data_IF_220081860697
#
_entry.id   IF_220081860697
#
_cell.length_a   1.000
_cell.length_b   1.000
_cell.length_c   1.000
_cell.angle_alpha   90.00
_cell.angle_beta   90.00
_cell.angle_gamma   90.00
#
_symmetry.space_group_name_H-M   'P 1'
#
loop_
_entity.id
_entity.type
_entity.pdbx_description
1 polymer ?
#
# COMPACT_ATOMS: atom_id res chain seq x y z
N UNK A 1 34.29 16.13 21.11
CA UNK A 1 33.91 14.79 21.80
C UNK A 1 33.50 14.35 20.21
N UNK A 2 34.64 13.17 20.15
CA UNK A 2 34.34 12.53 18.73
C UNK A 2 33.08 12.42 18.13
N UNK A 3 32.45 12.03 17.32
CA UNK A 3 31.38 11.81 16.63
C UNK A 3 31.83 10.32 16.12
N UNK A 4 32.56 9.43 15.77
CA UNK A 4 33.68 8.88 15.37
C UNK A 4 33.01 6.85 16.45
N UNK A 5 32.83 7.48 17.43
CA UNK A 5 32.86 6.46 17.81
C UNK A 5 31.46 5.78 18.12
N UNK A 6 30.67 6.15 18.40
CA UNK A 6 28.69 5.65 17.81
C UNK A 6 28.78 4.90 17.06
N UNK A 7 29.36 4.92 15.33
CA UNK A 7 29.04 3.78 14.73
C UNK A 7 29.83 2.17 14.51
N UNK A 8 30.87 2.18 15.39
CA UNK A 8 31.34 1.00 14.84
C UNK A 8 31.12 -0.52 16.00
N UNK A 9 30.82 0.52 17.31
CA UNK A 9 30.67 -0.61 18.98
C UNK A 9 28.64 -0.39 18.57
N UNK A 10 28.10 0.11 18.59
CA UNK A 10 27.04 0.34 18.98
C UNK A 10 25.85 -0.44 18.32
N UNK A 11 26.08 -1.31 17.33
CA UNK A 11 25.24 -1.83 16.35
C UNK A 11 24.03 -1.07 15.91
N UNK A 12 24.97 -0.17 15.18
CA UNK A 12 23.74 1.21 14.79
C UNK A 12 23.02 1.10 14.01
N UNK A 13 23.08 0.05 13.12
CA UNK A 13 22.47 -1.00 11.68
C UNK A 13 21.22 -1.23 12.41
N UNK A 14 21.39 -1.98 13.00
CA UNK A 14 20.40 -2.39 14.39
C UNK A 14 19.47 -1.39 14.47
N UNK A 15 19.22 -0.68 14.92
CA UNK A 15 18.51 0.22 15.62
C UNK A 15 18.13 0.86 14.18
N UNK A 16 19.09 1.33 13.17
CA UNK A 16 18.22 1.73 11.74
C UNK A 16 17.23 1.32 11.30
N UNK A 17 17.80 0.09 11.42
CA UNK A 17 16.51 -0.99 11.00
C UNK A 17 15.23 -0.78 11.58
N UNK A 18 14.73 -0.11 12.27
CA UNK A 18 14.15 -0.42 13.34
C UNK A 18 13.06 1.18 13.76
N UNK A 19 13.43 1.69 12.46
CA UNK A 19 12.90 3.46 12.72
C UNK A 19 11.37 3.66 12.58
N UNK A 20 10.05 2.48 12.31
CA UNK A 20 8.89 2.76 12.49
C UNK A 20 9.00 2.74 14.65
N UNK A 21 9.52 1.97 14.92
CA UNK A 21 9.33 1.81 16.09
C UNK A 21 10.14 2.53 16.99
N UNK A 22 11.31 2.99 16.60
CA UNK A 22 11.67 4.35 16.95
C UNK A 22 11.05 5.59 16.88
N UNK A 23 10.21 5.98 15.70
CA UNK A 23 9.91 7.41 15.86
C UNK A 23 8.47 6.72 17.09
N UNK A 24 7.90 6.27 16.92
CA UNK A 24 6.92 5.43 17.69
C UNK A 24 7.28 5.97 19.08
N UNK A 25 8.58 5.35 19.29
CA UNK A 25 8.74 5.73 20.92
C UNK A 25 9.47 7.24 20.84
N UNK A 26 9.86 8.07 20.15
CA UNK A 26 10.11 9.46 19.88
C UNK A 26 8.75 10.64 19.31
N UNK A 27 7.91 9.97 19.45
CA UNK A 27 6.72 10.88 19.30
C UNK A 27 5.91 10.69 20.67
N UNK A 28 4.91 12.06 19.76
CA UNK A 28 4.06 12.34 21.13
C UNK A 28 2.67 11.52 21.53
N UNK A 29 2.87 10.09 21.47
CA UNK A 29 1.96 9.12 21.39
C UNK A 29 1.93 8.38 22.80
N UNK A 30 0.13 8.52 23.20
CA UNK A 30 0.07 8.51 24.60
C UNK A 30 0.39 7.10 25.03
N UNK A 31 0.78 6.36 23.92
CA UNK A 31 1.33 4.46 25.21
C UNK A 31 2.32 4.91 24.48
N UNK A 32 3.75 5.62 23.73
CA UNK A 32 4.43 5.32 24.01
C UNK A 32 5.09 5.89 25.33
N UNK A 33 4.62 7.75 25.76
CA UNK A 33 5.04 8.21 26.41
C UNK A 33 4.62 7.56 27.57
N UNK A 34 3.67 6.74 27.73
CA UNK A 34 2.86 6.06 29.12
C UNK A 34 4.38 4.53 29.34
N UNK A 35 4.62 3.98 28.44
CA UNK A 35 5.85 2.82 28.45
C UNK A 35 6.97 3.59 28.51
N UNK A 36 7.22 4.84 27.93
CA UNK A 36 8.68 5.67 28.51
C UNK A 36 8.65 5.73 29.99
N UNK A 37 7.42 6.05 30.66
CA UNK A 37 7.18 6.60 32.23
C UNK A 37 7.64 5.35 32.99
N UNK A 38 6.79 4.34 32.53
CA UNK A 38 7.01 3.09 32.82
C UNK A 38 7.95 2.47 33.33
N UNK A 39 9.33 2.96 32.16
CA UNK A 39 10.61 2.10 32.77
C UNK A 39 11.72 3.21 32.69
N UNK A 40 11.32 4.61 33.47
CA UNK A 40 11.92 5.55 34.10
C UNK A 40 12.73 6.43 33.20
N UNK A 41 12.14 6.48 32.01
CA UNK A 41 13.05 7.02 31.01
C UNK A 41 12.28 8.59 31.01
N UNK A 42 13.04 9.43 31.67
CA UNK A 42 12.14 10.90 31.30
C UNK A 42 12.18 11.57 30.07
N UNK A 43 11.85 12.96 30.30
CA UNK A 43 11.82 13.98 28.75
C UNK A 43 13.39 13.74 28.21
N UNK A 44 13.21 12.81 27.46
CA UNK A 44 14.80 12.91 27.21
C UNK A 44 14.66 13.30 24.82
N UNK A 45 15.21 13.85 24.42
CA UNK A 45 15.42 14.44 23.51
C UNK A 45 15.00 13.04 22.15
N UNK A 46 15.50 12.03 22.41
CA UNK A 46 15.13 11.20 21.64
C UNK A 46 15.43 9.33 22.53
N UNK A 47 13.97 9.13 23.42
CA UNK A 47 13.96 8.51 23.98
C UNK A 47 14.03 7.02 23.59
N UNK A 48 14.38 6.42 22.18
CA UNK A 48 14.32 5.35 21.39
C UNK A 48 16.07 5.22 21.13
N UNK A 49 16.73 6.06 21.20
CA UNK A 49 18.07 6.35 21.37
C UNK A 49 18.37 5.79 22.93
N UNK A 50 17.91 6.23 23.64
CA UNK A 50 18.35 6.53 25.23
C UNK A 50 18.16 4.68 25.94
N UNK A 51 16.55 4.31 25.29
CA UNK A 51 16.35 2.89 25.60
C UNK A 51 17.25 1.70 25.17
N UNK A 52 17.63 2.31 23.68
CA UNK A 52 18.36 1.04 23.15
C UNK A 52 20.07 1.07 23.27
N UNK A 53 20.31 2.40 23.72
CA UNK A 53 21.71 2.85 24.29
C UNK A 53 22.04 2.08 26.06
N UNK A 54 20.53 2.40 26.26
CA UNK A 54 20.76 2.17 28.19
C UNK A 54 20.61 0.66 28.70
N UNK A 55 19.14 0.42 27.66
CA UNK A 55 18.66 -0.57 28.36
C UNK A 55 18.56 -1.80 26.70
N UNK A 56 19.53 -2.51 26.59
CA UNK A 56 19.20 -3.52 24.91
C UNK A 56 17.70 -4.58 25.64
N UNK A 57 18.11 -4.89 26.30
CA UNK A 57 16.90 -5.68 26.61
C UNK A 57 15.27 -5.35 26.66
N UNK A 58 15.14 -4.69 27.16
CA UNK A 58 14.29 -4.14 27.40
C UNK A 58 13.35 -3.23 26.14
N UNK A 59 14.57 -2.37 25.53
CA UNK A 59 14.45 -2.12 24.17
C UNK A 59 13.72 -3.43 23.17
N UNK A 60 14.61 -4.51 23.43
CA UNK A 60 13.63 -5.78 22.35
C UNK A 60 13.00 -6.48 22.61
N UNK A 61 12.38 -6.10 24.27
CA UNK A 61 10.77 -6.76 24.28
C UNK A 61 10.35 -5.95 24.19
N UNK A 62 10.15 -4.53 24.13
CA UNK A 62 8.86 -3.71 23.53
C UNK A 62 8.93 -3.66 22.10
N UNK A 63 10.17 -3.71 21.75
CA UNK A 63 10.12 -3.90 20.11
C UNK A 63 9.31 -5.23 19.66
N UNK A 64 9.60 -6.05 20.43
CA UNK A 64 8.69 -7.41 20.09
C UNK A 64 6.84 -7.12 20.56
N UNK A 65 6.64 -6.54 21.78
CA UNK A 65 5.34 -5.87 22.10
C UNK A 65 4.80 -5.52 21.15
N UNK A 66 5.35 -4.37 20.53
CA UNK A 66 5.12 -2.96 19.45
C UNK A 66 4.66 -4.43 18.23
N UNK A 67 5.69 -4.79 17.56
CA UNK A 67 5.48 -5.84 16.20
C UNK A 67 3.98 -6.70 16.64
N UNK A 68 3.98 -7.29 17.68
CA UNK A 68 2.96 -8.12 18.18
C UNK A 68 1.40 -7.75 17.94
N UNK A 69 1.13 -6.51 19.09
CA UNK A 69 0.34 -5.69 18.87
C UNK A 69 -0.23 -5.49 17.12
N UNK A 70 0.64 -4.34 16.36
CA UNK A 70 0.39 -4.49 15.43
C UNK A 70 -0.37 -5.54 14.01
N UNK A 71 0.82 -6.61 14.40
CA UNK A 71 0.36 -7.75 13.96
C UNK A 71 -0.79 -7.81 14.02
N UNK A 72 -1.29 -7.94 15.44
CA UNK A 72 -2.48 -9.03 15.82
C UNK A 72 -3.90 -7.80 15.87
N UNK A 73 -3.53 -6.46 15.97
CA UNK A 73 -4.35 -5.44 15.43
C UNK A 73 -4.45 -5.75 13.54
N UNK A 74 -3.65 -5.91 13.00
CA UNK A 74 -3.91 -5.70 11.68
C UNK A 74 -4.79 -6.84 11.45
N UNK A 75 -4.06 -8.12 11.83
CA UNK A 75 -5.29 -9.33 11.39
C UNK A 75 -6.43 -9.64 11.82
N UNK A 76 -6.77 -7.97 12.72
CA UNK A 76 -8.04 -8.37 13.13
C UNK A 76 -8.74 -8.57 14.93
N UNK A 77 -7.42 -8.45 15.54
CA UNK A 77 -7.88 -8.62 16.62
C UNK A 77 -8.84 -7.94 17.17
N UNK A 78 -9.67 -8.13 18.37
CA UNK A 78 -10.72 -7.50 18.88
C UNK A 78 -11.96 -7.24 18.21
N UNK A 79 -11.55 -6.76 17.05
CA UNK A 79 -12.70 -7.00 16.03
C UNK A 79 -13.35 -7.68 15.17
N UNK A 80 -12.63 -8.91 15.14
CA UNK A 80 -13.07 -10.32 14.48
C UNK A 80 -13.07 -11.38 15.54
N UNK A 81 -13.92 -12.45 15.63
CA UNK A 81 -14.44 -13.55 15.75
C UNK A 81 -13.16 -14.32 16.01
N UNK A 82 -12.83 -15.22 17.13
CA UNK A 82 -11.82 -16.01 17.58
C UNK A 82 -11.30 -16.77 15.61
N UNK A 83 -12.62 -17.42 15.57
CA UNK A 83 -12.37 -18.06 14.02
C UNK A 83 -12.01 -17.19 12.36
N UNK A 84 -12.15 -16.29 12.71
CA UNK A 84 -11.78 -14.99 11.78
C UNK A 84 -10.23 -15.11 11.96
N UNK A 85 -10.08 -14.50 12.92
CA UNK A 85 -8.75 -14.12 13.62
C UNK A 85 -7.63 -15.20 12.93
N UNK A 86 -8.37 -16.35 13.66
CA UNK A 86 -7.69 -17.63 13.54
C UNK A 86 -7.15 -17.94 12.26
N UNK A 87 -7.92 -17.85 11.06
CA UNK A 87 -7.73 -18.08 10.25
C UNK A 87 -6.86 -17.03 9.29
N UNK A 88 -6.87 -15.90 9.55
CA UNK A 88 -6.18 -14.31 9.18
C UNK A 88 -4.29 -14.68 9.41
N UNK A 89 -4.77 -15.30 10.91
CA UNK A 89 -3.15 -15.59 11.50
C UNK A 89 -2.76 -16.47 10.75
N UNK A 90 -3.40 -18.17 10.10
CA UNK A 90 -3.07 -19.02 9.35
C UNK A 90 -2.78 -18.48 7.84
N UNK A 91 -3.58 -17.61 7.01
CA UNK A 91 -2.67 -17.09 5.91
C UNK A 91 -1.63 -15.58 6.09
N UNK A 92 -1.90 -15.26 6.93
CA UNK A 92 -0.39 -14.46 7.35
C UNK A 92 0.63 -15.30 6.88
N UNK A 93 0.69 -16.14 7.99
CA UNK A 93 2.10 -17.22 8.19
C UNK A 93 2.25 -18.08 7.27
N UNK A 94 1.59 -18.53 6.26
CA UNK A 94 1.58 -19.44 4.85
C UNK A 94 1.98 -18.19 3.52
N UNK A 95 1.97 -17.06 4.16
CA UNK A 95 2.49 -16.17 3.18
C UNK A 95 3.42 -16.02 3.22
N UNK A 96 4.27 -15.62 4.27
CA UNK A 96 5.46 -15.30 4.90
C UNK A 96 6.43 -16.44 4.06
N UNK A 97 6.58 -17.58 3.90
CA UNK A 97 7.81 -18.06 3.44
C UNK A 97 8.08 -17.72 1.73
N UNK A 98 6.62 -18.30 0.85
CA UNK A 98 6.32 -17.26 -0.55
C UNK A 98 6.97 -16.18 -0.61
N UNK A 99 6.69 -15.03 0.32
CA UNK A 99 7.46 -13.36 -0.05
C UNK A 99 8.67 -13.87 0.12
N UNK A 100 9.32 -14.61 1.43
CA UNK A 100 10.75 -14.63 1.19
C UNK A 100 11.33 -15.21 0.02
N UNK A 101 10.62 -16.40 -0.39
CA UNK A 101 11.13 -17.16 -1.69
C UNK A 101 10.74 -16.31 -3.03
N UNK A 102 10.18 -14.73 -2.78
CA UNK A 102 9.66 -13.82 -3.95
C UNK A 102 8.54 -14.96 -5.05
N UNK A 103 8.19 -15.83 -4.67
CA UNK A 103 6.98 -16.24 -5.41
C UNK A 103 5.83 -15.50 -5.77
N UNK A 104 5.30 -14.80 -4.79
CA UNK A 104 3.73 -14.34 -5.00
C UNK A 104 3.78 -13.54 -5.80
N UNK A 105 2.80 -13.26 -6.49
CA UNK A 105 2.17 -12.15 -7.69
C UNK A 105 1.00 -11.75 -7.15
N UNK A 106 1.34 -10.35 -6.84
CA UNK A 106 0.02 -9.95 -6.20
C UNK A 106 -1.19 -9.65 -6.82
N UNK A 107 -2.45 -9.98 -6.98
CA UNK A 107 -3.42 -8.97 -7.27
C UNK A 107 -4.17 -8.04 -6.71
N UNK A 108 -4.06 -6.66 -7.23
CA UNK A 108 -4.26 -5.45 -6.73
C UNK A 108 -5.32 -5.26 -7.37
N UNK A 109 -6.49 -4.26 -6.82
CA UNK A 109 -7.23 -3.57 -7.42
C UNK A 109 -7.73 -2.21 -6.77
N UNK A 110 -8.37 -1.40 -7.02
CA UNK A 110 -8.82 -0.05 -6.80
C UNK A 110 -8.50 0.19 -5.56
N UNK A 111 -8.39 -0.73 -4.52
CA UNK A 111 -8.87 -0.38 -3.07
C UNK A 111 -7.02 0.00 -3.13
N UNK A 112 -5.97 -0.45 -3.43
CA UNK A 112 -4.59 0.36 -3.80
C UNK A 112 -4.14 2.05 -3.84
N UNK A 113 -5.68 2.15 -5.01
CA UNK A 113 -5.96 3.96 -5.28
C UNK A 113 -6.54 4.71 -4.22
N UNK A 114 -6.97 4.45 -3.38
CA UNK A 114 -8.07 5.00 -2.78
C UNK A 114 -7.29 6.18 -1.98
N UNK A 115 -6.22 6.19 -1.15
CA UNK A 115 -5.69 7.61 -0.92
C UNK A 115 -5.17 8.29 -1.97
N UNK A 116 -4.87 7.97 -3.50
CA UNK A 116 -4.17 8.25 -4.44
C UNK A 116 -5.30 9.45 -4.77
N UNK A 117 -6.07 10.20 -4.66
CA UNK A 117 -6.82 11.10 -4.82
C UNK A 117 -7.86 11.11 -5.87
N UNK A 118 -7.42 9.74 -6.28
CA UNK A 118 -8.15 9.68 -8.17
C UNK A 118 -10.02 9.29 -7.75
N UNK A 119 -10.68 10.38 -9.06
CA UNK A 119 -12.18 10.03 -8.80
C UNK A 119 -12.61 8.24 -8.45
N UNK A 120 -13.82 8.33 -7.68
CA UNK A 120 -14.21 6.31 -7.89
C UNK A 120 -14.92 6.26 -9.26
N UNK A 121 -15.06 5.29 -9.60
CA UNK A 121 -15.83 4.73 -10.79
C UNK A 121 -17.09 5.73 -11.09
N UNK A 122 -18.07 5.59 -9.77
CA UNK A 122 -19.15 6.46 -9.47
C UNK A 122 -19.18 8.01 -9.73
N UNK A 123 -18.05 8.67 -9.20
CA UNK A 123 -17.65 10.16 -9.55
C UNK A 123 -17.72 10.28 -10.74
N UNK A 124 -16.92 9.38 -11.12
CA UNK A 124 -16.09 9.74 -12.45
C UNK A 124 -17.39 9.53 -13.97
N UNK A 125 -18.21 8.19 -13.47
CA UNK A 125 -19.26 7.99 -14.48
C UNK A 125 -20.59 9.26 -14.30
N UNK A 126 -20.92 9.46 -13.08
CA UNK A 126 -21.35 11.26 -12.86
C UNK A 126 -20.96 12.19 -13.43
N UNK A 127 -19.95 12.66 -13.46
CA UNK A 127 -19.25 13.80 -14.24
C UNK A 127 -19.05 12.81 -15.79
N UNK A 128 -18.75 12.16 -16.25
CA UNK A 128 -19.20 11.90 -17.50
C UNK A 128 -21.26 12.13 -18.00
N UNK A 129 -21.96 11.69 -17.00
CA UNK A 129 -22.98 11.87 -17.62
C UNK A 129 -23.65 13.06 -17.78
N UNK A 130 -23.39 13.61 -17.12
CA UNK A 130 -23.48 15.36 -16.84
C UNK A 130 -22.70 16.04 -18.30
N UNK A 131 -22.14 15.45 -18.62
CA UNK A 131 -21.25 16.10 -19.72
C UNK A 131 -22.35 15.38 -21.24
N UNK A 132 -22.45 14.31 -20.95
CA UNK A 132 -23.11 13.66 -21.91
C UNK A 132 -25.32 14.37 -21.60
N UNK A 133 -25.32 15.64 -21.01
CA UNK A 133 -26.57 15.70 -21.19
C UNK A 133 -27.44 14.99 -20.00
N UNK A 134 -27.57 13.44 -19.09
CA UNK A 134 -28.58 12.88 -18.61
C UNK A 134 -28.33 13.86 -16.82
N UNK A 135 -29.55 13.54 -16.33
CA UNK A 135 -30.02 14.07 -15.01
C UNK A 135 -28.91 13.12 -14.20
N UNK A 136 -28.16 13.86 -13.25
CA UNK A 136 -27.27 13.22 -12.30
C UNK A 136 -28.04 12.82 -11.39
N UNK A 137 -28.98 13.01 -11.21
CA UNK A 137 -30.07 12.51 -9.84
C UNK A 137 -30.46 11.21 -10.35
N UNK A 138 -31.06 10.84 -11.72
CA UNK A 138 -31.50 9.99 -12.25
C UNK A 138 -30.41 8.49 -12.12
N UNK A 139 -29.11 9.01 -12.76
CA UNK A 139 -27.60 8.13 -13.10
C UNK A 139 -27.27 7.93 -11.71
N UNK A 140 -27.48 8.88 -10.76
CA UNK A 140 -26.68 8.14 -9.37
C UNK A 140 -27.43 6.93 -9.15
N UNK A 141 -28.91 7.50 -9.07
CA UNK A 141 -29.53 6.21 -8.53
C UNK A 141 -29.55 5.12 -9.10
N UNK A 142 -29.94 5.18 -10.40
CA UNK A 142 -29.28 3.74 -10.99
C UNK A 142 -28.16 2.86 -10.84
N UNK A 143 -26.82 3.95 -10.24
CA UNK A 143 -25.31 3.49 -10.09
C UNK A 143 -25.61 2.93 -8.76
N UNK A 144 -26.42 3.12 -8.13
CA UNK A 144 -26.93 3.10 -6.55
C UNK A 144 -27.39 1.69 -6.51
N UNK A 145 -28.23 1.16 -8.04
CA UNK A 145 -28.58 0.25 -7.74
C UNK A 145 -27.82 -1.05 -8.57
N UNK A 146 -26.28 -0.80 -9.36
CA UNK A 146 -25.45 -1.26 -9.58
C UNK A 146 -25.71 -1.71 -10.95
N UNK A 147 -26.39 -0.53 -11.70
CA UNK A 147 -26.60 -0.40 -13.10
C UNK A 147 -25.32 0.43 -13.72
N UNK A 148 -24.13 0.19 -13.36
CA UNK A 148 -23.01 0.74 -14.22
C UNK A 148 -22.86 0.33 -15.70
N UNK A 149 -22.75 -0.87 -16.17
CA UNK A 149 -22.71 -0.61 -17.67
C UNK A 149 -23.27 -0.19 -18.43
N UNK A 150 -25.11 -0.21 -17.90
CA UNK A 150 -25.97 -0.08 -18.72
C UNK A 150 -25.48 1.61 -19.33
N UNK A 151 -25.20 2.26 -17.88
CA UNK A 151 -24.84 3.79 -18.30
C UNK A 151 -24.27 3.90 -18.71
N UNK A 152 -23.02 3.55 -18.86
CA UNK A 152 -21.94 3.20 -19.71
C UNK A 152 -21.78 3.30 -21.06
N UNK A 153 -22.68 2.61 -21.57
CA UNK A 153 -23.10 2.15 -22.87
C UNK A 153 -24.16 3.22 -23.44
N UNK A 154 -25.05 3.98 -22.23
CA UNK A 154 -25.79 5.34 -22.51
C UNK A 154 -24.82 6.19 -23.10
N UNK A 155 -23.45 6.57 -22.40
CA UNK A 155 -22.46 7.38 -22.34
C UNK A 155 -21.97 7.43 -23.64
N UNK A 156 -21.38 6.30 -24.09
CA UNK A 156 -20.91 5.87 -25.20
C UNK A 156 -21.68 5.62 -26.22
N UNK A 157 -22.94 5.43 -26.36
CA UNK A 157 -23.69 5.83 -27.36
C UNK A 157 -24.08 7.53 -27.84
N UNK A 158 -23.63 8.16 -26.37
CA UNK A 158 -24.28 9.58 -26.80
C UNK A 158 -22.87 10.38 -26.99
N UNK A 159 -21.82 10.35 -26.67
CA UNK A 159 -20.30 11.27 -27.06
C UNK A 159 -19.68 10.05 -27.56
N UNK A 160 -19.72 8.75 -28.36
CA UNK A 160 -18.39 7.93 -28.88
C UNK A 160 -17.70 7.59 -27.62
N UNK A 161 -17.34 6.26 -27.87
CA UNK A 161 -16.12 5.18 -27.35
C UNK A 161 -15.05 6.33 -26.74
N UNK A 162 -14.32 6.89 -28.22
CA UNK A 162 -13.33 7.50 -28.18
C UNK A 162 -13.60 8.19 -27.17
N UNK A 163 -13.92 9.09 -27.06
CA UNK A 163 -13.94 10.53 -25.87
C UNK A 163 -14.22 10.01 -24.65
N UNK A 164 -14.95 8.87 -24.75
CA UNK A 164 -15.53 8.53 -22.89
C UNK A 164 -14.02 7.68 -22.49
N UNK A 165 -13.31 7.29 -23.44
CA UNK A 165 -11.75 6.16 -23.36
C UNK A 165 -11.05 7.86 -23.04
N UNK A 166 -11.25 8.26 -23.50
CA UNK A 166 -9.72 9.79 -23.42
C UNK A 166 -10.28 10.24 -21.80
N UNK A 167 -11.47 10.86 -21.52
CA UNK A 167 -11.92 11.29 -20.33
C UNK A 167 -11.34 10.50 -18.99
N UNK A 168 -11.69 9.42 -19.28
CA UNK A 168 -10.99 8.36 -18.85
C UNK A 168 -9.94 8.12 -18.27
N UNK A 169 -8.94 8.24 -19.07
CA UNK A 169 -7.95 8.04 -18.81
C UNK A 169 -6.88 9.59 -18.40
N UNK A 170 -7.78 10.73 -18.72
CA UNK A 170 -7.31 12.02 -18.18
C UNK A 170 -7.53 12.16 -16.97
N UNK A 171 -8.56 11.67 -16.26
CA UNK A 171 -8.81 11.81 -14.88
C UNK A 171 -8.39 10.79 -13.62
N UNK A 172 -7.81 9.60 -14.94
CA UNK A 172 -7.34 8.67 -14.21
C UNK A 172 -5.35 8.93 -14.16
N UNK A 173 -5.33 9.51 -14.63
CA UNK A 173 -3.66 9.58 -15.42
C UNK A 173 -3.28 11.03 -14.59
N UNK A 174 -3.75 11.23 -13.83
CA UNK A 174 -3.68 13.10 -12.57
C UNK A 174 -2.47 12.42 -11.51
N UNK A 175 -2.35 14.07 -10.86
CA UNK A 175 -1.40 14.17 -9.91
C UNK A 175 -2.25 12.97 -8.91
N UNK A 176 -1.55 12.31 -8.41
CA UNK A 176 -1.09 11.21 -7.49
C UNK A 176 -0.71 11.75 -5.96
N UNK A 177 -1.46 12.06 -5.21
CA UNK A 177 -1.12 12.74 -3.33
C UNK A 177 -0.54 11.53 -2.63
N UNK A 178 -0.64 10.29 -2.77
CA UNK A 178 -0.20 9.20 -1.68
C UNK A 178 0.15 7.78 -2.27
N UNK A 179 1.39 7.77 -2.55
CA UNK A 179 1.49 6.73 -3.59
C UNK A 179 2.01 5.24 -2.14
N UNK A 180 2.13 6.08 -0.92
CA UNK A 180 2.56 4.84 0.17
C UNK A 180 2.03 3.38 0.42
N UNK A 181 0.98 2.92 0.04
CA UNK A 181 0.33 1.71 0.06
C UNK A 181 0.69 1.24 -1.06
N UNK A 182 1.43 1.65 -2.24
CA UNK A 182 1.36 1.24 -3.42
C UNK A 182 2.91 1.13 -3.18
N UNK A 183 3.23 1.51 -2.33
CA UNK A 183 5.02 1.56 -2.23
C UNK A 183 5.25 0.28 -1.69
N UNK A 184 4.64 0.07 -0.54
CA UNK A 184 4.53 -1.14 0.30
C UNK A 184 4.21 -2.70 -0.66
N UNK A 185 3.43 -2.36 -1.45
CA UNK A 185 3.39 -3.40 -2.30
C UNK A 185 4.31 -3.96 -3.38
N UNK A 186 4.98 -3.16 -3.77
CA UNK A 186 5.90 -2.95 -4.59
C UNK A 186 7.31 -3.78 -4.05
N UNK A 187 7.34 -2.95 -2.71
CA UNK A 187 8.58 -3.27 -1.77
C UNK A 187 8.32 -5.09 -1.49
N UNK A 188 6.95 -5.35 -1.31
CA UNK A 188 7.72 -6.89 -1.03
C UNK A 188 7.36 -7.96 -1.54
N UNK A 189 6.99 -7.51 -3.07
CA UNK A 189 7.19 -8.67 -4.41
C UNK A 189 7.76 -8.13 -5.55
N UNK A 190 8.75 -8.42 -5.57
CA UNK A 190 10.03 -8.16 -7.11
C UNK A 190 9.33 -8.84 -8.33
N UNK A 191 8.29 -9.77 -8.18
CA UNK A 191 7.63 -9.96 -9.13
C UNK A 191 6.44 -9.56 -10.08
N UNK A 192 6.20 -9.93 -11.44
CA UNK A 192 4.80 -9.41 -11.62
C UNK A 192 3.70 -9.13 -10.96
N UNK A 193 3.36 -7.78 -11.09
CA UNK A 193 2.04 -7.24 -10.28
C UNK A 193 0.72 -7.19 -11.23
N UNK A 194 -0.42 -7.97 -11.15
CA UNK A 194 -1.72 -7.71 -11.66
C UNK A 194 -2.22 -7.10 -11.36
N UNK A 195 -3.00 -6.19 -11.83
CA UNK A 195 -3.69 -4.80 -11.84
C UNK A 195 -4.83 -4.96 -12.70
N UNK A 196 -6.53 -3.96 -11.91
CA UNK A 196 -7.53 -4.13 -13.01
C UNK A 196 -7.43 -2.32 -13.09
N UNK A 197 -6.75 -1.54 -12.55
CA UNK A 197 -6.09 0.12 -12.16
C UNK A 197 -6.00 0.28 -13.51
N UNK A 198 -6.88 1.12 -14.16
CA UNK A 198 -6.30 2.05 -14.80
C UNK A 198 -5.30 3.37 -14.87
N UNK A 199 -4.95 3.55 -13.43
CA UNK A 199 -4.34 4.81 -13.20
C UNK A 199 -2.60 4.36 -13.02
N UNK A 200 -2.10 5.11 -12.39
CA UNK A 200 -0.70 4.98 -12.43
C UNK A 200 0.14 4.67 -11.43
N UNK A 201 -1.10 4.53 -10.10
CA UNK A 201 -0.41 4.93 -9.04
C UNK A 201 1.06 3.77 -8.40
N UNK A 202 0.85 2.71 -9.43
CA UNK A 202 1.81 1.72 -8.96
C UNK A 202 3.19 1.71 -10.00
N UNK A 203 3.13 2.63 -10.56
CA UNK A 203 4.09 3.36 -11.49
C UNK A 203 4.63 4.16 -11.12
N UNK A 204 3.92 4.87 -10.64
CA UNK A 204 4.53 6.06 -9.88
C UNK A 204 5.31 5.56 -7.97
N UNK A 205 4.83 5.18 -7.92
CA UNK A 205 5.37 4.01 -6.56
C UNK A 205 6.85 2.94 -6.99
N UNK A 206 6.69 2.67 -8.21
CA UNK A 206 8.66 1.92 -8.76
C UNK A 206 9.07 3.27 -8.79
N UNK A 207 8.67 4.55 -9.61
CA UNK A 207 9.52 5.89 -9.94
C UNK A 207 9.98 6.23 -8.54
N UNK A 208 9.02 6.11 -7.17
CA UNK A 208 9.55 6.86 -6.29
C UNK A 208 10.37 6.23 -5.37
N UNK A 209 10.56 4.76 -5.19
CA UNK A 209 11.74 3.81 -5.09
C UNK A 209 13.11 3.70 -6.06
N UNK A 210 12.72 4.57 -7.03
CA UNK A 210 13.99 4.30 -8.29
C UNK A 210 14.36 2.95 -8.40
N UNK A 211 13.12 2.55 -8.75
CA UNK A 211 12.99 1.06 -9.04
C UNK A 211 12.68 1.35 -10.82
N UNK A 212 13.39 0.24 -11.69
CA UNK A 212 13.04 0.54 -13.36
C UNK A 212 11.79 0.76 -13.71
N UNK A 213 10.95 1.60 -15.06
CA UNK A 213 9.92 1.24 -14.96
C UNK A 213 9.50 -0.19 -15.52
N UNK A 214 8.15 -0.72 -14.76
CA UNK A 214 7.76 -2.03 -15.24
C UNK A 214 7.14 -1.91 -16.67
N UNK A 215 7.25 -2.65 -17.30
CA UNK A 215 6.91 -3.44 -18.21
C UNK A 215 5.05 -3.68 -18.27
N UNK A 216 4.20 -3.00 -19.64
CA UNK A 216 3.04 -3.00 -19.29
C UNK A 216 2.75 -3.90 -20.29
N UNK A 217 2.08 -5.53 -19.89
CA UNK A 217 2.01 -6.40 -20.38
C UNK A 217 0.02 -6.34 -20.67
N UNK A 218 -0.47 -6.76 -21.33
CA UNK A 218 -2.02 -6.93 -21.79
C UNK A 218 -2.33 -8.07 -21.98
N UNK A 219 -3.75 -8.48 -21.21
CA UNK A 219 -4.33 -9.73 -21.33
C UNK A 219 -4.28 -10.47 -22.95
N UNK A 220 -4.27 -9.46 -24.17
CA UNK A 220 -4.06 -10.68 -25.65
C UNK A 220 -2.79 -10.14 -25.59
N UNK A 221 -1.70 -10.26 -25.56
CA UNK A 221 -0.39 -10.56 -25.52
C UNK A 221 0.37 -11.73 -24.99
N UNK A 222 1.43 -12.44 -25.67
CA UNK A 222 1.60 -14.07 -26.14
C UNK A 222 2.37 -13.68 -24.38
N UNK A 223 1.99 -14.62 -24.04
CA UNK A 223 2.60 -15.60 -22.61
C UNK A 223 3.81 -14.98 -22.59
N UNK A 224 4.78 -15.77 -23.52
CA UNK A 224 5.91 -15.39 -23.45
C UNK A 224 6.84 -14.01 -22.72
N UNK A 225 5.66 -13.33 -23.16
CA UNK A 225 6.58 -11.62 -22.21
C UNK A 225 6.92 -12.09 -20.76
N UNK A 226 5.44 -12.58 -20.23
CA UNK A 226 5.01 -13.15 -18.86
C UNK A 226 6.05 -13.36 -18.01
N UNK A 227 6.04 -14.72 -19.03
CA UNK A 227 7.13 -15.82 -18.58
C UNK A 227 8.47 -15.34 -18.50
N UNK A 228 8.93 -14.45 -19.64
CA UNK A 228 10.45 -13.90 -19.59
C UNK A 228 10.25 -12.64 -18.46
N UNK A 229 9.47 -12.14 -18.10
CA UNK A 229 9.62 -10.67 -17.01
C UNK A 229 9.76 -11.62 -15.72
N UNK A 230 8.97 -13.15 -15.50
CA UNK A 230 9.24 -13.40 -14.56
C UNK A 230 10.47 -14.36 -14.48
N UNK A 231 11.31 -14.73 -15.43
CA UNK A 231 12.27 -15.80 -15.50
C UNK A 231 13.78 -14.70 -15.22
N UNK A 232 13.67 -13.46 -15.79
CA UNK A 232 14.42 -12.51 -16.11
C UNK A 232 14.81 -11.78 -13.95
N UNK A 233 13.42 -12.20 -13.77
CA UNK A 233 13.27 -10.96 -12.35
C UNK A 233 12.81 -9.35 -12.55
N UNK A 234 12.47 -9.48 -13.83
CA UNK A 234 12.03 -8.26 -14.30
C UNK A 234 10.56 -8.03 -13.92
N UNK A 235 10.12 -6.67 -13.40
CA UNK A 235 8.79 -6.00 -12.96
C UNK A 235 8.02 -6.49 -14.48
N UNK A 236 6.91 -6.28 -14.10
CA UNK A 236 5.85 -6.26 -15.41
C UNK A 236 4.38 -5.95 -14.25
N UNK A 237 3.45 -4.84 -15.02
CA UNK A 237 2.22 -4.94 -14.72
C UNK A 237 1.53 -5.77 -15.44
N UNK A 238 0.56 -6.59 -15.39
CA UNK A 238 -0.28 -7.65 -16.32
C UNK A 238 -1.75 -6.16 -16.20
N UNK A 239 -2.26 -5.00 -16.64
CA UNK A 239 -3.34 -4.51 -17.07
C UNK A 239 -3.97 -5.00 -17.84
#
# INVERSE_FOLDING_TARGET
>A
MSAGKWCADDDHAAYEHRKMFNAWLDSDDDEATSLLKALGIGKVVAPSKALFAGDRVAYGEELERYQTRRLEFALGYGRLDDHWFGKNRAHFNALLEPLKAQTVVPFVGAGISCAASLPTWTAHILHQAKSAGFDPTDVLDRLRKGEYEPIIDEIISSRGQGLFMQEMRDAFDGVVVDVSLATMVVRLTRSIIVTTNYDRVLEQALSTLGEPPAELVTATEDNARIIRAQSNGQRALLK
#
